data_IF_890695753393
#
_entry.id   IF_890695753393
#
_cell.length_a   1.000
_cell.length_b   1.000
_cell.length_c   1.000
_cell.angle_alpha   90.00
_cell.angle_beta   90.00
_cell.angle_gamma   90.00
#
_symmetry.space_group_name_H-M   'P 1'
#
loop_
_entity.id
_entity.type
_entity.pdbx_description
1 polymer ?
#
# COMPACT_ATOMS: atom_id res chain seq x y z
N UNK A 1 -5.61 21.93 -1.83
CA UNK A 1 -4.71 20.88 -1.95
C UNK A 1 -4.42 20.07 -3.38
N UNK A 2 -3.52 19.36 -3.41
CA UNK A 2 -2.90 18.98 -4.18
C UNK A 2 -3.38 17.89 -4.60
N UNK A 3 -4.01 16.99 -5.81
CA UNK A 3 -4.95 16.20 -6.43
C UNK A 3 -3.77 15.17 -7.23
N UNK A 4 -3.55 14.29 -6.87
CA UNK A 4 -2.46 13.21 -7.73
C UNK A 4 -2.78 12.89 -8.99
N UNK A 5 -1.64 13.38 -9.83
CA UNK A 5 -2.14 13.12 -11.68
C UNK A 5 -1.93 11.65 -11.65
N UNK A 6 -1.32 10.67 -10.86
CA UNK A 6 -0.85 9.66 -11.10
C UNK A 6 -0.90 8.50 -10.11
N UNK A 7 -1.80 6.85 -10.28
CA UNK A 7 -1.78 6.39 -9.40
C UNK A 7 -0.15 5.76 -9.04
N UNK A 8 0.13 6.20 -7.75
CA UNK A 8 1.68 5.38 -7.28
C UNK A 8 1.51 5.12 -5.83
N UNK A 9 2.13 4.02 -5.37
CA UNK A 9 2.64 3.37 -4.05
C UNK A 9 4.22 3.82 -4.23
N UNK A 10 4.82 4.44 -3.19
CA UNK A 10 5.86 4.94 -2.60
C UNK A 10 6.32 3.79 -1.66
N UNK A 11 7.48 3.92 -1.70
CA UNK A 11 8.46 2.90 -0.92
C UNK A 11 8.23 3.08 0.49
N UNK A 12 7.82 1.93 0.96
CA UNK A 12 7.62 2.14 2.68
C UNK A 12 8.93 2.74 3.46
N UNK A 13 8.51 3.15 4.43
CA UNK A 13 9.52 4.16 5.10
C UNK A 13 9.34 4.40 6.97
N UNK A 14 10.25 3.54 7.58
CA UNK A 14 11.65 3.29 7.09
C UNK A 14 11.38 1.83 6.08
N UNK A 15 13.07 1.38 5.94
CA UNK A 15 12.84 0.05 4.58
C UNK A 15 14.23 -0.01 4.79
N UNK A 16 14.76 -0.73 6.01
CA UNK A 16 13.91 -1.67 6.58
C UNK A 16 13.61 -1.07 7.63
N UNK A 17 12.66 -2.26 8.11
CA UNK A 17 11.76 -1.68 9.35
C UNK A 17 11.43 -2.20 10.40
N UNK A 18 11.12 -1.68 12.09
CA UNK A 18 11.32 -3.15 13.16
C UNK A 18 10.24 -2.05 13.86
N UNK A 19 9.26 -2.92 14.11
CA UNK A 19 8.69 -3.72 13.59
C UNK A 19 7.28 -3.02 12.85
N UNK A 20 7.40 -1.29 12.92
CA UNK A 20 6.65 -0.33 12.58
C UNK A 20 7.11 0.13 11.16
N UNK A 21 6.14 0.39 10.05
CA UNK A 21 6.33 1.37 8.75
C UNK A 21 5.55 2.10 8.44
N UNK A 22 5.90 2.93 7.71
CA UNK A 22 4.30 4.02 7.13
C UNK A 22 4.68 3.61 5.56
N UNK A 23 3.37 3.28 5.14
CA UNK A 23 3.30 3.09 3.84
C UNK A 23 2.49 4.20 3.14
N UNK A 24 2.82 5.09 2.14
CA UNK A 24 1.91 6.32 1.43
C UNK A 24 1.69 5.86 0.07
N UNK A 25 0.48 6.10 -0.70
CA UNK A 25 0.13 6.04 -1.62
C UNK A 25 -0.74 7.18 -2.07
N UNK A 26 -0.46 7.20 -3.41
CA UNK A 26 -1.72 8.67 -4.22
C UNK A 26 -2.82 7.90 -5.09
N UNK A 27 -3.94 8.57 -5.01
CA UNK A 27 -4.99 7.77 -5.52
C UNK A 27 -5.45 8.97 -6.39
N UNK A 28 -4.92 8.68 -7.70
CA UNK A 28 -5.49 9.85 -8.74
C UNK A 28 -6.97 10.08 -8.73
N UNK A 29 -7.57 11.33 -9.60
CA UNK A 29 -9.00 11.57 -10.29
C UNK A 29 -8.82 10.65 -11.34
N UNK A 30 -10.13 10.02 -11.41
CA UNK A 30 -10.35 9.30 -12.85
C UNK A 30 -11.36 9.73 -13.68
N UNK A 31 -11.36 10.12 -14.94
CA UNK A 31 -12.75 10.51 -15.48
C UNK A 31 -14.19 9.27 -15.55
N UNK A 32 -13.62 8.09 -15.18
CA UNK A 32 -14.78 7.26 -15.25
C UNK A 32 -15.35 7.39 -13.80
N UNK A 33 -14.77 7.32 -13.06
CA UNK A 33 -14.86 7.65 -11.34
C UNK A 33 -16.31 8.50 -11.46
N UNK A 34 -17.06 8.23 -10.16
CA UNK A 34 -17.95 9.26 -9.55
C UNK A 34 -17.11 10.19 -8.53
N UNK A 35 -15.70 10.58 -8.53
CA UNK A 35 -14.80 10.84 -7.80
C UNK A 35 -14.36 9.78 -6.48
N UNK A 36 -14.76 8.46 -7.07
CA UNK A 36 -13.86 7.59 -5.15
C UNK A 36 -13.50 6.22 -6.38
N UNK A 37 -12.46 5.47 -6.15
CA UNK A 37 -12.25 4.28 -6.93
C UNK A 37 -11.73 3.58 -5.66
N UNK A 38 -12.32 1.78 -5.78
CA UNK A 38 -12.04 1.29 -4.71
C UNK A 38 -10.66 0.67 -4.43
N UNK A 39 -9.99 1.40 -3.57
CA UNK A 39 -8.43 0.97 -3.38
C UNK A 39 -8.25 -0.15 -2.56
N UNK A 40 -7.30 -1.57 -3.05
CA UNK A 40 -6.89 -2.60 -1.99
C UNK A 40 -5.88 -2.57 -1.88
N UNK A 41 -5.37 -2.60 -0.48
CA UNK A 41 -3.66 -2.62 -0.14
C UNK A 41 -3.21 -3.78 0.54
N UNK A 42 -2.25 -4.83 -0.26
CA UNK A 42 -2.69 -6.21 1.08
C UNK A 42 -1.06 -6.55 0.92
N UNK A 43 -0.64 -6.89 2.04
CA UNK A 43 0.84 -7.61 2.30
C UNK A 43 0.60 -9.20 2.25
N UNK A 44 2.09 -9.46 1.41
CA UNK A 44 2.42 -10.82 1.16
C UNK A 44 3.39 -11.19 1.71
N UNK A 45 3.52 -12.34 1.89
CA UNK A 45 4.82 -12.78 2.50
C UNK A 45 5.72 -13.55 1.03
N UNK A 46 7.07 -14.03 1.55
CA UNK A 46 8.10 -14.33 0.37
C UNK A 46 7.30 -15.64 -0.64
N UNK A 47 6.42 -16.35 -0.11
CA UNK A 47 5.59 -17.17 -0.77
C UNK A 47 4.84 -16.53 -1.56
N UNK A 48 4.43 -15.79 -1.74
CA UNK A 48 2.86 -15.16 -2.13
C UNK A 48 1.87 -15.13 -1.39
N UNK A 49 1.76 -15.92 0.06
CA UNK A 49 0.84 -15.66 0.51
C UNK A 49 0.40 -14.17 1.20
N UNK A 50 -1.08 -13.86 0.87
CA UNK A 50 -1.65 -12.93 1.91
C UNK A 50 -1.72 -13.06 3.01
N UNK A 51 -1.29 -12.19 4.18
CA UNK A 51 -0.96 -12.15 5.21
C UNK A 51 -1.30 -11.14 6.14
N UNK A 52 -1.71 -9.82 5.55
CA UNK A 52 -3.32 -9.58 6.26
C UNK A 52 -3.37 -8.04 5.31
N UNK A 53 -4.63 -7.56 4.65
CA UNK A 53 -5.24 -6.58 4.87
C UNK A 53 -5.26 -5.02 4.49
N UNK A 54 -4.37 -3.90 4.54
CA UNK A 54 -4.40 -2.67 5.13
C UNK A 54 -5.70 -1.97 4.35
N UNK A 55 -6.08 -1.98 3.67
CA UNK A 55 -6.99 -0.84 2.50
C UNK A 55 -7.89 -1.70 2.05
N UNK A 56 -9.39 -1.58 2.15
CA UNK A 56 -10.24 -1.89 0.92
C UNK A 56 -11.38 -1.47 1.59
N UNK A 57 -11.59 -0.55 0.17
CA UNK A 57 -12.46 0.80 0.33
C UNK A 57 -12.49 1.48 -0.43
N UNK A 58 -13.35 1.95 -0.95
CA UNK A 58 -13.31 3.61 -2.15
C UNK A 58 -12.71 4.77 -1.50
N UNK A 59 -11.88 5.29 -1.89
CA UNK A 59 -11.26 6.69 -1.49
C UNK A 59 -11.42 7.51 -2.68
N UNK A 60 -11.66 8.90 -2.28
CA UNK A 60 -10.97 9.91 -2.99
C UNK A 60 -10.06 10.36 -3.54
N UNK A 61 -10.20 10.86 -4.48
CA UNK A 61 -8.54 11.20 -4.76
C UNK A 61 -7.85 12.37 -3.95
N UNK A 62 -6.54 11.79 -3.76
CA UNK A 62 -5.47 12.23 -2.64
C UNK A 62 -4.27 11.37 -2.49
N UNK A 63 -3.51 12.03 -1.27
CA UNK A 63 -2.78 11.29 -0.93
C UNK A 63 -3.24 10.28 0.64
N UNK A 64 -2.39 9.38 0.69
CA UNK A 64 -3.01 8.96 1.87
C UNK A 64 -1.46 8.19 2.89
N UNK A 65 -1.51 7.71 3.73
CA UNK A 65 -0.70 6.73 4.60
C UNK A 65 -1.29 5.84 5.26
N UNK A 66 -0.86 4.89 5.24
CA UNK A 66 -0.97 3.66 6.55
C UNK A 66 -0.05 3.20 7.02
N UNK A 67 0.04 2.43 8.35
CA UNK A 67 0.74 1.95 9.33
C UNK A 67 0.54 0.42 8.99
N UNK A 68 1.72 -0.25 8.66
CA UNK A 68 2.24 -1.75 8.91
C UNK A 68 2.61 -1.81 10.32
N UNK A 69 2.29 -3.02 11.41
CA UNK A 69 2.67 -3.49 12.31
C UNK A 69 3.59 -4.81 12.35
N UNK A 70 5.02 -5.35 12.18
CA UNK A 70 4.96 -6.56 11.74
C UNK A 70 5.56 -7.19 12.57
N UNK A 71 5.40 -6.70 14.44
CA UNK A 71 5.58 -7.49 15.44
C UNK A 71 4.90 -8.98 15.00
N UNK A 72 3.77 -9.25 15.14
CA UNK A 72 3.50 -11.29 14.69
C UNK A 72 4.17 -11.33 13.66
N UNK A 73 4.70 -10.90 13.02
CA UNK A 73 5.31 -11.73 11.49
C UNK A 73 6.85 -12.21 11.71
N UNK A 74 7.51 -13.12 10.86
CA UNK A 74 8.89 -13.36 11.49
C UNK A 74 9.90 -12.06 10.15
N UNK A 75 11.34 -11.87 11.15
CA UNK A 75 11.61 -11.31 9.88
C UNK A 75 12.14 -11.67 8.45
N UNK A 76 11.84 -11.04 7.33
CA UNK A 76 12.17 -11.09 6.20
C UNK A 76 11.87 -10.74 4.98
N UNK A 77 11.38 -10.90 3.82
CA UNK A 77 10.96 -9.94 3.05
C UNK A 77 9.51 -10.39 2.63
N UNK A 78 8.84 -9.09 2.60
CA UNK A 78 7.54 -8.61 2.36
C UNK A 78 6.89 -8.02 0.69
N UNK A 79 5.98 -8.32 0.75
CA UNK A 79 5.86 -7.28 -0.87
C UNK A 79 3.90 -6.73 -0.69
N UNK A 80 4.17 -5.15 -0.73
CA UNK A 80 3.02 -4.41 -0.27
C UNK A 80 2.69 -4.84 -1.64
N UNK A 81 1.15 -4.81 -1.75
CA UNK A 81 0.82 -4.82 -3.10
C UNK A 81 -1.00 -3.61 -3.53
N UNK A 82 -0.50 -2.59 -4.27
CA UNK A 82 -1.68 -1.68 -4.17
C UNK A 82 -2.69 -1.79 -5.51
N UNK A 83 -3.49 -1.91 -5.28
CA UNK A 83 -4.63 -2.05 -7.14
C UNK A 83 -5.47 -1.17 -6.82
N UNK A 84 -5.88 -0.28 -7.81
CA UNK A 84 -7.04 0.43 -7.61
C UNK A 84 -7.29 0.18 -9.45
N UNK A 85 -8.27 -0.22 -9.68
CA UNK A 85 -8.73 -0.17 -10.64
C UNK A 85 -8.81 -1.65 -11.61
N UNK A 86 -8.10 -1.03 -12.18
CA UNK A 86 -7.51 -2.42 -12.92
C UNK A 86 -5.75 -2.90 -13.17
N UNK A 87 -5.31 -1.36 -12.57
CA UNK A 87 -4.30 -1.02 -12.15
C UNK A 87 -3.64 -1.16 -10.64
N UNK A 88 -2.48 -1.90 -10.99
CA UNK A 88 -1.52 -2.67 -9.75
C UNK A 88 0.06 -2.23 -9.36
N UNK A 89 0.41 -2.86 -8.47
CA UNK A 89 1.72 -2.08 -8.76
C UNK A 89 2.38 -2.79 -6.74
N UNK A 90 3.44 -3.30 -7.01
CA UNK A 90 4.13 -3.88 -5.92
C UNK A 90 5.42 -3.41 -5.34
N UNK A 91 5.60 -3.22 -4.41
CA UNK A 91 7.00 -2.49 -3.61
C UNK A 91 7.57 -4.45 -2.59
N UNK A 92 8.19 -4.30 -2.62
CA UNK A 92 9.67 -4.99 -1.49
C UNK A 92 9.44 -4.02 -0.66
N UNK A 93 9.09 -5.13 0.76
CA UNK A 93 9.73 -4.37 2.31
C UNK A 93 10.32 -5.45 2.80
N UNK A 94 11.23 -4.90 3.75
CA UNK A 94 12.29 -5.78 4.24
C UNK A 94 12.25 -5.75 5.94
N UNK A 95 11.57 -6.70 6.96
CA UNK A 95 11.35 -6.56 8.11
C UNK A 95 12.57 -7.30 8.82
N UNK A 96 13.48 -6.65 9.87
CA UNK A 96 14.74 -6.84 10.86
C UNK A 96 14.18 -6.33 11.58
N UNK A 97 14.02 -7.79 12.57
CA UNK A 97 13.38 -7.21 14.31
C UNK A 97 14.93 -7.67 15.00
#
# INVERSE_FOLDING_TARGET
>A
PVIPVSFKLYQNFPNPFNPMTNIKFDVPATPQSSGKENVILKIYNVLGKEITTLVDKELSPGTYEVNFDGTIYPSGIYYCRMSFGESATVNKMILLK
#
